data_IF_589305653268
#
_entry.id   IF_589305653268
#
_cell.length_a   1.000
_cell.length_b   1.000
_cell.length_c   1.000
_cell.angle_alpha   90.00
_cell.angle_beta   90.00
_cell.angle_gamma   90.00
#
_symmetry.space_group_name_H-M   'P 1'
#
loop_
_entity.id
_entity.type
_entity.pdbx_description
1 polymer ?
#
# COMPACT_ATOMS: atom_id res chain seq x y z
N UNK A 1 14.36 -8.35 24.00
CA UNK A 1 15.35 -7.79 25.32
C UNK A 1 15.57 -6.68 24.99
N UNK A 2 15.93 -5.31 24.53
CA UNK A 2 16.14 -4.27 24.71
C UNK A 2 14.61 -3.73 25.49
N UNK A 3 13.42 -4.00 24.97
CA UNK A 3 12.51 -3.11 25.53
C UNK A 3 12.16 -3.66 26.83
N UNK A 4 12.60 -4.96 26.85
CA UNK A 4 12.12 -5.64 28.49
C UNK A 4 12.85 -4.89 29.62
N UNK A 5 14.44 -4.52 28.83
CA UNK A 5 15.16 -3.53 29.84
C UNK A 5 14.87 -2.68 30.02
N UNK A 6 14.20 -1.38 28.64
CA UNK A 6 14.25 -0.48 28.87
C UNK A 6 12.91 -0.36 30.22
N UNK A 7 11.65 -1.26 29.69
CA UNK A 7 10.88 -1.24 31.13
C UNK A 7 11.29 -1.55 32.67
N UNK A 8 11.83 -2.67 32.68
CA UNK A 8 12.02 -2.80 34.22
C UNK A 8 13.28 -1.91 34.76
N UNK A 9 14.02 -0.95 33.87
CA UNK A 9 14.97 0.16 34.03
C UNK A 9 13.90 1.34 34.82
N UNK A 10 12.84 1.65 33.75
CA UNK A 10 11.99 2.72 34.05
C UNK A 10 11.42 2.74 35.41
N UNK A 11 10.37 1.50 35.32
CA UNK A 11 10.15 0.71 36.76
C UNK A 11 11.10 0.86 38.06
N UNK A 12 12.06 0.40 37.31
CA UNK A 12 13.20 0.22 38.89
C UNK A 12 13.44 2.01 39.32
N UNK A 13 13.47 2.65 38.27
CA UNK A 13 14.13 4.16 38.40
C UNK A 13 12.53 4.98 39.48
N UNK A 14 11.54 4.68 38.60
CA UNK A 14 10.27 5.30 39.14
C UNK A 14 10.39 4.48 41.47
N UNK A 15 10.23 3.34 41.08
CA UNK A 15 10.21 2.85 42.16
C UNK A 15 11.52 3.17 43.42
N UNK A 16 12.49 3.50 43.19
CA UNK A 16 13.43 3.83 43.76
C UNK A 16 13.68 5.10 44.14
N UNK A 17 12.88 6.24 43.42
CA UNK A 17 12.72 7.59 43.77
C UNK A 17 11.71 7.69 44.79
N UNK A 18 10.38 6.70 44.62
CA UNK A 18 9.37 6.80 45.50
C UNK A 18 9.99 6.30 47.04
N UNK A 19 11.02 5.17 46.93
CA UNK A 19 11.67 4.77 48.43
C UNK A 19 12.21 6.15 49.28
N UNK A 20 13.16 7.00 47.72
CA UNK A 20 13.62 7.48 48.55
C UNK A 20 13.38 8.79 48.81
N UNK A 21 12.27 9.22 48.16
CA UNK A 21 11.26 10.49 48.55
C UNK A 21 10.73 10.02 50.03
N UNK A 22 10.08 8.87 50.45
CA UNK A 22 9.46 8.83 51.30
C UNK A 22 10.10 8.75 52.48
N UNK A 23 11.28 8.28 52.84
CA UNK A 23 12.04 8.33 54.21
C UNK A 23 11.55 8.13 55.00
N UNK A 24 11.16 6.53 55.10
CA UNK A 24 10.20 5.86 55.87
C UNK A 24 10.91 5.14 56.94
N UNK A 25 10.33 4.86 57.80
CA UNK A 25 10.40 4.01 58.96
C UNK A 25 11.38 2.74 58.85
N UNK A 26 12.48 1.68 59.37
CA UNK A 26 12.91 0.76 58.86
C UNK A 26 11.83 -0.37 59.27
N UNK A 27 10.71 -0.98 59.28
CA UNK A 27 9.69 -1.53 58.98
C UNK A 27 9.06 -1.23 57.64
N UNK A 28 8.50 -0.46 57.20
CA UNK A 28 7.86 0.16 56.21
C UNK A 28 8.55 0.28 54.56
N UNK A 29 9.91 0.64 55.22
CA UNK A 29 10.69 0.59 54.02
C UNK A 29 11.33 -0.76 53.30
N UNK A 30 11.19 -1.48 54.32
CA UNK A 30 11.08 -2.99 53.59
C UNK A 30 10.20 -3.40 52.81
N UNK A 31 9.13 -3.67 53.37
CA UNK A 31 7.59 -3.96 52.35
C UNK A 31 7.58 -2.91 50.92
N UNK A 32 8.16 -1.81 50.83
CA UNK A 32 7.82 -0.97 49.74
C UNK A 32 9.71 -1.20 48.97
N UNK A 33 10.48 -1.61 49.97
CA UNK A 33 11.39 -2.39 49.02
C UNK A 33 11.39 -3.71 48.05
N UNK A 34 10.47 -4.86 49.00
CA UNK A 34 9.65 -5.76 48.76
C UNK A 34 8.64 -6.19 47.36
N UNK A 35 7.90 -4.45 47.60
CA UNK A 35 6.83 -4.87 46.82
C UNK A 35 7.56 -4.02 45.46
N UNK A 36 8.53 -3.50 45.12
CA UNK A 36 8.80 -2.83 43.96
C UNK A 36 10.37 -3.90 43.44
N UNK A 37 10.83 -4.52 43.82
CA UNK A 37 11.45 -5.47 43.70
C UNK A 37 10.72 -6.58 42.69
N UNK A 38 9.34 -7.08 43.38
CA UNK A 38 8.25 -7.89 42.55
C UNK A 38 8.04 -6.95 41.28
N UNK A 39 7.60 -5.80 41.04
CA UNK A 39 7.13 -5.00 40.16
C UNK A 39 8.57 -4.95 39.01
N UNK A 40 9.74 -5.06 39.45
CA UNK A 40 10.94 -5.05 38.73
C UNK A 40 10.87 -6.61 38.07
N UNK A 41 11.02 -7.59 38.73
CA UNK A 41 11.09 -8.90 38.32
C UNK A 41 10.18 -9.48 37.31
N UNK A 42 8.68 -9.02 37.49
CA UNK A 42 7.79 -9.09 36.66
C UNK A 42 7.91 -8.37 35.49
N UNK A 43 8.71 -6.96 35.72
CA UNK A 43 8.89 -6.25 34.68
C UNK A 43 10.22 -7.14 33.63
N UNK A 44 11.03 -7.65 34.24
CA UNK A 44 12.00 -8.59 33.79
C UNK A 44 11.51 -9.65 32.59
N UNK A 45 10.55 -10.24 33.38
CA UNK A 45 10.22 -11.80 32.97
C UNK A 45 9.08 -11.66 31.88
N UNK A 46 8.36 -11.00 31.98
CA UNK A 46 7.04 -10.86 31.06
C UNK A 46 7.90 -9.53 29.70
N UNK A 47 7.65 -10.75 28.61
CA UNK A 47 7.71 -10.07 27.08
C UNK A 47 6.21 -9.98 26.76
N UNK A 48 6.15 -8.96 25.89
CA UNK A 48 5.22 -8.14 25.08
C UNK A 48 4.30 -9.47 24.47
N UNK A 49 4.66 -10.64 24.41
CA UNK A 49 4.28 -11.80 23.82
C UNK A 49 3.37 -13.33 24.42
N UNK A 50 3.64 -12.58 25.58
CA UNK A 50 3.16 -13.54 26.75
C UNK A 50 1.53 -13.77 26.92
N UNK A 51 0.70 -14.79 26.47
CA UNK A 51 -0.59 -15.39 25.89
C UNK A 51 -1.79 -14.90 27.19
N UNK A 52 -0.70 -14.34 28.94
CA UNK A 52 -1.52 -13.91 29.45
C UNK A 52 -1.18 -12.62 30.39
N UNK A 53 -0.21 -11.58 29.50
CA UNK A 53 0.12 -10.47 29.53
C UNK A 53 -0.80 -9.13 30.40
N UNK A 54 -2.63 -9.73 29.78
CA UNK A 54 -3.43 -8.41 30.54
C UNK A 54 -3.84 -9.00 31.93
N UNK A 55 -3.44 -10.16 32.44
CA UNK A 55 -3.70 -11.00 34.13
C UNK A 55 -2.29 -10.39 34.40
N UNK A 56 -1.16 -9.86 33.84
CA UNK A 56 0.17 -9.71 34.36
C UNK A 56 -0.17 -8.09 34.88
N UNK A 57 -1.02 -7.41 33.78
CA UNK A 57 -0.60 -6.24 34.61
C UNK A 57 -1.94 -5.86 35.75
N UNK A 58 -3.27 -6.72 35.66
CA UNK A 58 -3.79 -6.71 36.83
C UNK A 58 -3.13 -6.82 38.08
N UNK A 59 -2.27 -8.03 38.07
CA UNK A 59 -1.26 -7.90 39.26
C UNK A 59 -0.48 -6.66 39.81
N UNK A 60 0.28 -5.85 38.26
CA UNK A 60 0.70 -4.81 38.65
C UNK A 60 -0.15 -3.74 39.08
N UNK A 61 -1.22 -3.19 38.98
CA UNK A 61 -2.31 -2.71 39.51
C UNK A 61 -2.50 -3.08 40.90
N UNK A 62 -2.45 -4.18 41.38
CA UNK A 62 -2.87 -4.59 42.75
C UNK A 62 -1.47 -4.23 43.92
N UNK A 63 -0.24 -4.52 43.19
CA UNK A 63 0.71 -4.23 43.80
C UNK A 63 1.38 -2.35 43.71
N UNK A 64 0.85 -1.91 42.88
CA UNK A 64 0.80 -0.33 42.81
C UNK A 64 -0.19 -0.31 43.81
N UNK A 65 -1.37 -0.65 44.12
CA UNK A 65 -2.35 -0.30 45.03
C UNK A 65 -1.93 -0.18 46.58
N UNK A 66 -1.23 -1.87 46.24
CA UNK A 66 -0.78 -2.08 47.80
C UNK A 66 0.36 -1.38 48.41
N UNK A 67 1.33 -0.77 47.33
CA UNK A 67 2.71 0.19 47.95
C UNK A 67 1.72 1.87 48.05
N UNK A 68 1.01 2.13 47.30
CA UNK A 68 0.27 3.39 47.75
C UNK A 68 -0.42 3.19 49.13
N UNK A 69 -1.14 2.10 49.66
CA UNK A 69 -1.73 1.84 51.07
C UNK A 69 -0.59 1.77 52.24
N UNK A 70 0.67 1.38 51.97
CA UNK A 70 1.70 0.85 52.89
C UNK A 70 2.42 2.86 53.17
N UNK A 71 2.26 3.29 51.93
CA UNK A 71 2.73 4.68 52.26
C UNK A 71 2.80 5.43 53.23
N UNK A 72 3.62 6.32 53.47
CA UNK A 72 3.75 7.52 54.61
C UNK A 72 2.75 8.60 54.46
N UNK A 73 2.97 8.96 53.42
CA UNK A 73 1.82 10.52 52.65
C UNK A 73 0.42 9.94 52.24
N UNK A 74 -0.56 10.27 52.51
CA UNK A 74 -1.55 10.15 52.05
C UNK A 74 -1.64 10.25 50.69
N UNK A 75 -0.96 10.53 49.93
CA UNK A 75 -1.05 10.49 48.68
C UNK A 75 0.30 10.93 48.15
N UNK A 76 0.87 9.54 47.64
CA UNK A 76 2.57 9.51 47.13
C UNK A 76 2.73 9.66 45.89
N UNK A 77 2.67 10.79 44.80
CA UNK A 77 2.75 11.35 43.84
C UNK A 77 3.81 10.78 42.87
N UNK A 78 4.84 9.66 43.45
CA UNK A 78 5.77 9.28 42.76
C UNK A 78 4.73 7.56 42.58
N UNK A 79 4.35 7.28 43.42
CA UNK A 79 3.66 5.91 43.29
C UNK A 79 2.59 6.04 42.26
N UNK A 80 1.68 7.40 42.36
CA UNK A 80 0.47 7.75 41.06
C UNK A 80 1.63 7.81 40.13
N UNK A 81 2.51 7.73 40.08
CA UNK A 81 3.58 7.57 38.35
C UNK A 81 3.46 6.38 38.21
N UNK A 82 3.52 5.52 38.66
CA UNK A 82 3.22 3.97 38.40
C UNK A 82 2.20 3.90 37.77
N UNK A 83 1.19 4.56 38.21
CA UNK A 83 -0.36 4.03 37.71
C UNK A 83 0.03 4.82 35.98
N UNK A 84 0.41 5.75 35.76
CA UNK A 84 0.75 6.16 34.49
C UNK A 84 1.39 5.46 33.61
N UNK A 85 2.41 4.54 34.10
CA UNK A 85 2.80 3.40 33.47
C UNK A 85 2.34 2.35 32.90
N UNK A 86 1.71 1.59 34.12
CA UNK A 86 0.29 0.59 33.46
C UNK A 86 -0.13 1.04 32.50
N UNK A 87 -0.88 2.27 32.91
CA UNK A 87 -1.75 2.65 31.53
C UNK A 87 -1.10 2.93 30.34
N UNK A 88 -0.06 3.18 30.12
CA UNK A 88 1.33 3.25 28.51
C UNK A 88 1.15 2.00 28.54
N UNK A 89 1.68 0.59 29.04
CA UNK A 89 1.52 -0.39 29.24
C UNK A 89 0.70 -1.13 28.35
N UNK A 90 -0.56 -0.57 29.36
CA UNK A 90 -1.98 -1.28 28.47
C UNK A 90 -2.67 -0.94 27.97
N UNK A 91 -1.98 0.09 26.99
CA UNK A 91 -2.61 1.16 25.38
C UNK A 91 -1.63 0.60 24.32
N UNK A 92 -0.75 0.55 24.56
CA UNK A 92 0.18 -0.12 23.26
C UNK A 92 0.39 -1.78 23.40
N UNK A 93 0.28 -2.32 24.27
CA UNK A 93 0.25 -3.57 23.86
C UNK A 93 -0.68 -4.71 24.04
N UNK A 94 -2.08 -4.24 24.31
CA UNK A 94 -3.30 -4.87 24.27
C UNK A 94 -4.08 -4.40 23.71
N UNK A 95 -5.28 -4.80 22.71
CA UNK A 95 -6.25 -4.94 22.08
C UNK A 95 -7.43 -4.29 22.58
N UNK A 96 -7.52 -3.42 21.60
CA UNK A 96 -8.70 -2.24 21.81
C UNK A 96 -9.55 -2.56 23.67
N UNK A 97 -10.68 -3.03 23.34
CA UNK A 97 -11.13 -4.00 24.22
C UNK A 97 -10.44 -4.22 25.39
N UNK A 98 -9.31 -5.23 25.46
CA UNK A 98 -8.66 -5.02 26.79
C UNK A 98 -7.73 -4.22 27.83
N UNK A 99 -7.11 -3.13 26.93
CA UNK A 99 -6.87 -1.80 26.99
C UNK A 99 -7.63 -0.90 27.89
N UNK A 100 -9.25 -1.05 27.54
CA UNK A 100 -10.09 -0.36 28.03
C UNK A 100 -10.27 -1.14 29.47
N UNK A 101 -11.00 -2.30 29.73
CA UNK A 101 -10.66 -2.97 30.97
C UNK A 101 -9.71 -2.93 31.93
N UNK A 102 -8.51 -2.85 31.11
CA UNK A 102 -7.23 -2.47 32.36
C UNK A 102 -7.31 -1.13 32.64
N UNK A 103 -7.43 -0.07 31.89
CA UNK A 103 -7.48 1.47 32.39
C UNK A 103 -8.63 1.59 32.96
N UNK A 104 -9.67 1.05 33.15
CA UNK A 104 -10.69 1.54 34.20
C UNK A 104 -10.28 0.40 35.34
N UNK A 105 -9.99 -0.95 35.17
CA UNK A 105 -9.14 -1.64 36.23
C UNK A 105 -8.26 -0.25 37.35
N UNK A 106 -7.35 0.34 36.31
CA UNK A 106 -6.42 0.95 36.95
C UNK A 106 -6.80 2.63 37.58
N UNK A 107 -7.65 2.87 36.76
CA UNK A 107 -9.04 3.77 37.45
C UNK A 107 -9.31 3.54 38.64
N UNK A 108 -9.63 2.18 38.84
CA UNK A 108 -10.72 2.03 40.29
C UNK A 108 -9.47 1.90 41.20
N UNK A 109 -8.41 1.48 41.28
CA UNK A 109 -7.23 1.26 41.85
C UNK A 109 -6.63 2.47 42.38
N UNK A 110 -6.64 4.25 41.24
CA UNK A 110 -6.57 5.68 41.81
C UNK A 110 -7.51 5.73 42.31
N UNK A 111 -8.68 5.38 42.38
CA UNK A 111 -9.96 5.53 43.26
C UNK A 111 -9.91 5.26 44.32
N UNK A 112 -9.32 3.58 44.83
CA UNK A 112 -9.27 3.42 46.10
C UNK A 112 -8.25 4.03 46.73
N UNK A 113 -7.05 4.28 46.31
CA UNK A 113 -5.26 4.61 46.56
C UNK A 113 -6.44 6.38 47.63
N UNK A 114 -7.43 6.78 46.36
CA UNK A 114 -7.91 8.58 47.01
C UNK A 114 -9.16 8.25 48.23
N UNK A 115 -9.77 6.88 47.72
CA UNK A 115 -11.14 6.82 49.37
C UNK A 115 -10.22 6.32 50.51
N UNK A 116 -9.23 5.64 50.46
CA UNK A 116 -8.10 5.57 51.71
C UNK A 116 -7.64 6.85 51.92
N UNK A 117 -7.10 7.60 51.27
CA UNK A 117 -6.76 8.92 51.81
C UNK A 117 -7.87 10.04 52.48
N UNK A 118 -9.26 10.00 51.94
CA UNK A 118 -10.23 10.19 52.38
C UNK A 118 -10.36 10.16 53.80
N UNK A 119 -10.40 8.75 54.40
CA UNK A 119 -10.81 7.78 55.20
C UNK A 119 -9.88 9.24 56.49
N UNK A 120 -8.62 9.77 56.65
CA UNK A 120 -7.82 10.39 57.34
C UNK A 120 -8.18 12.12 57.42
N UNK A 121 -9.25 12.50 56.89
CA UNK A 121 -9.89 13.50 56.97
C UNK A 121 -10.39 14.82 55.67
N UNK A 122 -11.35 15.20 55.40
CA UNK A 122 -11.86 15.85 54.04
C UNK A 122 -11.28 17.30 54.81
N UNK A 123 -10.32 18.12 53.88
CA UNK A 123 -9.90 19.30 53.80
C UNK A 123 -10.05 20.04 52.38
N UNK A 124 -10.54 21.22 52.40
CA UNK A 124 -10.70 21.76 50.95
C UNK A 124 -9.59 21.36 49.78
N UNK A 125 -8.14 21.82 50.38
CA UNK A 125 -7.20 21.79 49.67
C UNK A 125 -6.73 20.45 49.12
N UNK A 126 -7.11 19.45 50.17
CA UNK A 126 -7.22 17.73 49.68
C UNK A 126 -7.86 17.54 48.33
N UNK A 127 -9.37 17.63 48.63
CA UNK A 127 -10.33 17.73 47.42
C UNK A 127 -9.89 18.09 46.29
N UNK A 128 -9.82 19.57 46.10
CA UNK A 128 -9.25 20.62 45.36
C UNK A 128 -7.91 19.79 44.37
N UNK A 129 -6.98 19.01 45.28
CA UNK A 129 -5.48 18.27 44.66
C UNK A 129 -5.93 16.93 43.49
N UNK A 130 -7.13 16.55 44.60
CA UNK A 130 -7.67 14.97 43.96
C UNK A 130 -8.36 15.41 42.33
N UNK A 131 -9.11 16.57 42.49
CA UNK A 131 -9.74 16.89 40.90
C UNK A 131 -9.02 16.86 40.39
N UNK A 132 -7.84 17.91 40.08
CA UNK A 132 -6.70 17.98 39.87
C UNK A 132 -5.82 17.04 38.97
N UNK A 133 -5.43 15.66 39.82
CA UNK A 133 -4.89 14.52 40.20
C UNK A 133 -6.32 14.19 38.65
N UNK A 134 -7.06 13.79 38.96
CA UNK A 134 -8.22 12.88 38.28
C UNK A 134 -8.30 13.43 37.00
N UNK A 135 -8.54 15.51 36.96
CA UNK A 135 -8.44 15.48 35.63
C UNK A 135 -7.53 15.39 34.88
N UNK A 136 -6.37 15.40 35.21
CA UNK A 136 -5.00 15.45 34.44
C UNK A 136 -4.66 13.61 34.08
N UNK A 137 -5.13 12.74 34.58
CA UNK A 137 -4.91 11.47 34.47
C UNK A 137 -6.15 11.02 33.39
N UNK A 138 -7.08 11.29 33.54
CA UNK A 138 -8.31 11.31 32.11
C UNK A 138 -7.66 12.32 30.81
N UNK A 139 -7.29 13.27 31.08
CA UNK A 139 -6.27 14.13 29.55
C UNK A 139 -5.14 13.32 29.26
N UNK A 140 -4.50 12.88 30.16
CA UNK A 140 -3.80 11.86 29.68
C UNK A 140 -4.04 10.62 29.09
N UNK A 141 -5.08 10.06 29.80
CA UNK A 141 -5.35 8.70 29.09
C UNK A 141 -6.04 8.93 27.73
N UNK A 142 -6.37 10.09 27.41
CA UNK A 142 -7.41 10.47 26.27
C UNK A 142 -6.46 10.84 25.30
N UNK A 143 -5.57 11.35 25.96
CA UNK A 143 -4.29 11.96 24.43
C UNK A 143 -3.92 10.74 24.18
N UNK A 144 -3.03 9.64 25.07
CA UNK A 144 -2.74 8.21 24.65
C UNK A 144 -3.05 7.64 24.03
N UNK A 145 -4.67 7.71 24.35
CA UNK A 145 -5.40 6.87 23.07
C UNK A 145 -5.46 7.55 21.84
N UNK A 146 -5.97 8.64 21.78
CA UNK A 146 -5.56 9.47 20.28
C UNK A 146 -4.06 9.38 19.90
N UNK A 147 -3.06 9.31 20.49
CA UNK A 147 -1.92 9.27 19.31
C UNK A 147 -1.33 7.68 19.07
N UNK A 148 -2.27 6.79 19.94
CA UNK A 148 -1.86 5.52 19.34
C UNK A 148 -3.31 4.92 18.09
N UNK A 149 -3.94 5.58 18.07
CA UNK A 149 -4.86 5.60 17.22
C UNK A 149 -3.99 6.31 15.94
N UNK A 150 -3.85 7.52 15.96
CA UNK A 150 -3.06 8.37 15.31
C UNK A 150 -2.20 7.77 13.96
N UNK A 151 -1.28 6.50 15.09
CA UNK A 151 -0.02 6.13 14.76
C UNK A 151 -0.56 4.91 14.15
N UNK A 152 -1.62 4.15 14.27
CA UNK A 152 -1.85 2.95 13.67
C UNK A 152 -2.78 3.25 12.38
N UNK A 153 -3.53 4.47 12.25
CA UNK A 153 -3.76 5.11 11.30
C UNK A 153 -3.01 5.59 10.12
N UNK A 154 -2.23 6.17 10.60
CA UNK A 154 -1.26 6.88 9.86
C UNK A 154 -0.18 5.47 8.72
N UNK A 155 0.21 4.14 9.71
CA UNK A 155 0.79 3.25 9.12
C UNK A 155 -0.18 2.86 7.82
N UNK A 156 -1.49 2.76 8.49
CA UNK A 156 -2.01 1.62 7.32
C UNK A 156 -2.63 3.39 6.27
N UNK A 157 -2.51 4.56 6.23
CA UNK A 157 -3.02 5.19 4.95
C UNK A 157 -1.43 4.73 4.09
N UNK A 158 -0.32 4.57 5.18
CA UNK A 158 0.87 4.77 4.21
C UNK A 158 1.24 3.41 3.19
N UNK A 159 0.68 1.88 4.03
CA UNK A 159 0.63 1.01 3.14
C UNK A 159 -0.12 1.16 2.20
N UNK A 160 -1.58 1.46 2.42
CA UNK A 160 -3.21 1.81 1.18
C UNK A 160 -2.36 3.01 -0.03
N UNK A 161 -1.40 4.21 0.71
CA UNK A 161 -1.13 4.65 -0.35
C UNK A 161 0.68 4.27 -1.53
N UNK A 162 1.07 3.39 -0.82
CA UNK A 162 2.11 2.26 -1.70
C UNK A 162 1.16 1.13 -2.28
N UNK A 163 0.52 0.66 -1.97
CA UNK A 163 -0.36 -0.43 -2.89
C UNK A 163 -0.68 0.88 -3.85
N UNK A 164 -1.70 1.53 -3.89
CA UNK A 164 -2.49 2.36 -5.03
C UNK A 164 -1.01 3.15 -5.83
N UNK A 165 -0.09 3.44 -5.58
CA UNK A 165 1.07 3.70 -6.27
C UNK A 165 1.78 2.93 -7.40
N UNK A 166 1.78 1.56 -6.58
CA UNK A 166 2.34 0.76 -7.22
C UNK A 166 0.83 -0.46 -8.68
N UNK A 167 -0.19 0.33 -8.25
CA UNK A 167 -1.29 -0.08 -9.21
C UNK A 167 -1.42 0.78 -10.25
N UNK A 168 -0.81 2.22 -9.96
CA UNK A 168 -1.16 3.40 -10.76
C UNK A 168 -0.02 2.53 -12.19
N UNK A 169 1.28 2.72 -11.41
CA UNK A 169 2.43 2.45 -12.25
C UNK A 169 2.42 0.97 -13.20
N UNK A 170 1.74 0.22 -12.88
CA UNK A 170 0.96 -0.74 -13.19
C UNK A 170 0.04 -0.71 -14.36
N UNK A 171 -0.82 0.21 -14.06
CA UNK A 171 -1.99 0.87 -15.07
C UNK A 171 -1.51 1.33 -16.40
N UNK A 172 -0.30 2.81 -15.93
CA UNK A 172 0.57 3.29 -16.70
C UNK A 172 1.23 2.11 -17.89
N UNK A 173 1.91 1.17 -17.21
CA UNK A 173 2.71 0.31 -17.96
C UNK A 173 1.71 -0.30 -19.16
N UNK A 174 0.81 -0.65 -18.36
CA UNK A 174 -0.56 -1.50 -19.13
C UNK A 174 -0.79 -0.89 -20.33
N UNK A 175 -1.32 0.53 -20.16
CA UNK A 175 -1.72 1.67 -21.41
C UNK A 175 -0.42 1.44 -21.98
N UNK A 176 0.55 1.84 -21.94
CA UNK A 176 1.46 2.08 -23.02
C UNK A 176 1.58 1.12 -23.60
N UNK A 177 1.75 -0.16 -22.73
CA UNK A 177 1.50 -1.14 -23.74
C UNK A 177 0.33 -1.49 -24.66
N UNK A 178 -0.77 -1.37 -24.89
CA UNK A 178 -1.97 -1.07 -25.50
C UNK A 178 -1.48 -0.02 -26.38
N UNK A 179 -1.06 1.07 -26.11
CA UNK A 179 -0.98 1.99 -27.04
C UNK A 179 0.25 1.37 -28.04
N UNK A 180 1.39 0.89 -27.65
CA UNK A 180 2.64 0.46 -28.46
C UNK A 180 1.62 -0.31 -29.88
N UNK A 181 0.57 -1.49 -29.29
CA UNK A 181 0.12 -2.81 -29.47
C UNK A 181 -0.60 -1.91 -30.61
N UNK A 182 -1.39 -1.38 -30.58
CA UNK A 182 -2.48 -0.37 -31.28
C UNK A 182 -2.00 0.08 -32.54
N UNK A 183 -0.70 0.75 -32.33
CA UNK A 183 0.05 1.24 -33.56
C UNK A 183 0.84 0.05 -34.46
N UNK A 184 1.16 -0.38 -33.50
CA UNK A 184 1.95 -1.90 -34.59
C UNK A 184 0.34 -2.41 -35.06
N UNK A 185 -0.85 -2.82 -34.50
CA UNK A 185 -2.10 -3.35 -35.35
C UNK A 185 -2.38 -2.28 -36.57
N UNK A 186 -2.70 -1.39 -36.17
CA UNK A 186 -3.04 0.15 -37.03
C UNK A 186 -1.74 0.00 -38.31
N UNK A 187 -0.18 -0.10 -38.03
CA UNK A 187 0.64 -0.32 -39.32
C UNK A 187 0.44 -1.88 -40.35
N UNK A 188 0.21 -3.07 -39.55
CA UNK A 188 0.12 -4.04 -40.05
C UNK A 188 -1.09 -4.48 -40.76
N UNK A 189 -2.15 -3.37 -40.31
CA UNK A 189 -3.85 -3.55 -40.88
C UNK A 189 -3.29 -2.98 -42.54
N UNK A 190 -2.77 -1.09 -42.06
CA UNK A 190 -2.25 -0.75 -43.41
C UNK A 190 -1.50 -1.03 -44.79
N UNK A 191 -0.41 -2.35 -43.89
CA UNK A 191 0.20 -3.34 -44.88
C UNK A 191 -1.01 -4.43 -45.69
N UNK A 192 -1.34 -5.11 -44.74
CA UNK A 192 -2.09 -6.05 -45.32
C UNK A 192 -3.21 -5.61 -46.46
N UNK A 193 -3.80 -4.01 -45.95
CA UNK A 193 -4.65 -3.80 -47.09
C UNK A 193 -4.23 -3.30 -48.02
N UNK A 194 -2.93 -2.87 -48.23
CA UNK A 194 -2.42 -2.08 -49.58
C UNK A 194 -1.79 -3.19 -50.42
N UNK A 195 -1.40 -4.79 -49.75
CA UNK A 195 -1.49 -5.89 -49.90
C UNK A 195 -2.19 -6.56 -50.27
N UNK A 196 -3.49 -6.11 -50.34
CA UNK A 196 -5.13 -6.54 -50.45
C UNK A 196 -5.09 -5.96 -51.82
N UNK A 197 -4.88 -4.79 -51.91
CA UNK A 197 -5.25 -3.66 -53.03
C UNK A 197 -4.59 -3.92 -54.19
N UNK A 198 -2.89 -4.20 -53.98
CA UNK A 198 -2.25 -4.83 -55.06
C UNK A 198 -2.86 -6.06 -55.68
N UNK A 199 -3.22 -7.20 -55.12
CA UNK A 199 -3.72 -8.22 -55.46
C UNK A 199 -5.00 -7.85 -56.28
N UNK A 200 -5.47 -7.25 -55.81
CA UNK A 200 -7.12 -6.94 -56.07
C UNK A 200 -6.82 -6.39 -57.60
N UNK A 201 -6.55 -5.32 -57.95
CA UNK A 201 -5.67 -4.89 -58.49
C UNK A 201 -5.05 -5.22 -59.73
N UNK A 202 -4.31 -5.91 -59.31
CA UNK A 202 -3.47 -7.16 -60.42
C UNK A 202 -4.50 -8.27 -61.11
N UNK A 203 -5.27 -8.83 -60.21
CA UNK A 203 -5.99 -9.85 -60.84
C UNK A 203 -7.59 -9.01 -61.76
N UNK A 204 -7.81 -8.15 -61.40
CA UNK A 204 -9.04 -7.21 -61.90
C UNK A 204 -8.65 -6.66 -63.07
N UNK A 205 -8.14 -5.63 -63.31
CA UNK A 205 -7.33 -4.76 -64.49
C UNK A 205 -6.46 -5.75 -65.05
N UNK A 206 -5.37 -6.39 -64.66
CA UNK A 206 -4.27 -7.33 -65.05
C UNK A 206 -5.21 -8.40 -66.16
N UNK A 207 -6.07 -8.86 -65.35
CA UNK A 207 -6.72 -9.86 -66.77
C UNK A 207 -7.82 -9.05 -67.31
N UNK A 208 -8.53 -7.87 -66.99
CA UNK A 208 -9.41 -7.07 -67.77
C UNK A 208 -8.51 -6.56 -69.33
N UNK A 209 -7.45 -5.75 -68.86
CA UNK A 209 -6.72 -5.29 -70.00
C UNK A 209 -6.10 -6.29 -70.94
N UNK A 210 -5.49 -7.69 -70.42
CA UNK A 210 -5.35 -8.89 -70.83
C UNK A 210 -6.26 -9.14 -71.83
N UNK A 211 -7.64 -9.44 -71.26
CA UNK A 211 -8.37 -9.62 -72.36
C UNK A 211 -8.76 -8.74 -73.23
N UNK A 212 -8.73 -7.41 -73.48
CA UNK A 212 -9.33 -6.57 -74.34
C UNK A 212 -8.13 -6.09 -75.07
N UNK A 213 -6.68 -7.00 -74.89
CA UNK A 213 -5.82 -6.76 -76.27
C UNK A 213 -5.89 -8.09 -76.82
N UNK A 214 -6.08 -9.15 -76.44
CA UNK A 214 -7.01 -10.25 -76.94
C UNK A 214 -7.94 -10.10 -77.59
N UNK A 215 -8.98 -9.24 -77.73
CA UNK A 215 -10.29 -8.79 -78.31
C UNK A 215 -9.69 -7.77 -79.57
N UNK A 216 -8.62 -6.69 -79.11
CA UNK A 216 -8.11 -5.95 -79.94
C UNK A 216 -7.25 -6.72 -81.48
N UNK A 217 -6.52 -7.69 -81.06
CA UNK A 217 -5.73 -8.83 -81.59
C UNK A 217 -6.65 -9.17 -82.65
N UNK A 218 -7.86 -10.09 -81.99
CA UNK A 218 -8.85 -10.80 -82.74
C UNK A 218 -9.20 -9.41 -83.88
N UNK A 219 -9.86 -8.57 -83.53
CA UNK A 219 -10.80 -7.43 -84.50
C UNK A 219 -9.51 -6.89 -85.53
N UNK A 220 -8.33 -6.97 -85.15
CA UNK A 220 -7.27 -6.79 -85.94
C UNK A 220 -7.05 -7.46 -86.93
N UNK A 221 -7.05 -8.84 -86.71
CA UNK A 221 -7.21 -9.80 -87.89
C UNK A 221 -8.24 -10.06 -88.49
N UNK A 222 -9.28 -9.72 -88.21
CA UNK A 222 -10.83 -9.91 -88.76
C UNK A 222 -10.77 -8.32 -89.64
N UNK A 223 -10.46 -7.78 -89.12
CA UNK A 223 -10.19 -6.15 -90.46
C UNK A 223 -9.30 -6.07 -91.44
N UNK A 224 -8.27 -6.89 -91.27
CA UNK A 224 -7.47 -7.47 -92.54
C UNK A 224 -8.40 -7.83 -93.33
N UNK A 225 -9.69 -8.37 -93.79
CA UNK A 225 -10.79 -8.91 -94.54
C UNK A 225 -11.31 -7.81 -95.42
N UNK A 226 -11.54 -6.26 -94.34
CA UNK A 226 -12.58 -4.92 -94.98
C UNK A 226 -11.41 -4.04 -94.96
N UNK A 227 -10.94 -3.32 -96.03
CA UNK A 227 -9.99 -2.80 -96.32
C UNK A 227 -9.59 -1.22 -95.44
N UNK A 228 -9.82 -1.32 -94.27
CA UNK A 228 -9.99 0.45 -93.60
C UNK A 228 -9.66 -0.13 -92.03
N UNK A 229 -8.84 0.93 -91.35
CA UNK A 229 -8.40 0.74 -89.88
C UNK A 229 -7.71 -0.08 -89.29
N UNK A 230 -6.47 -1.07 -89.74
CA UNK A 230 -5.59 -1.44 -89.39
C UNK A 230 -4.58 -1.09 -88.45
N UNK A 231 -4.36 0.58 -88.54
CA UNK A 231 -3.19 1.35 -87.80
C UNK A 231 -3.81 1.67 -86.62
N UNK A 232 -5.08 2.03 -86.40
CA UNK A 232 -5.31 2.66 -85.34
C UNK A 232 -5.67 1.32 -84.26
N UNK A 233 -6.23 0.11 -84.66
CA UNK A 233 -6.35 -1.36 -83.53
C UNK A 233 -4.73 -1.62 -83.44
N UNK A 234 -3.64 -1.22 -83.87
CA UNK A 234 -2.51 -1.49 -83.50
C UNK A 234 -1.90 -0.60 -82.78
N UNK A 235 -2.66 0.84 -82.97
CA UNK A 235 -1.80 2.09 -81.42
C UNK A 235 -2.60 1.52 -80.59
N UNK A 236 -4.29 1.67 -80.29
CA UNK A 236 -5.08 0.50 -79.45
C UNK A 236 -4.35 -0.88 -78.70
N UNK A 237 -4.02 -1.76 -79.33
CA UNK A 237 -2.76 -2.84 -78.49
C UNK A 237 -1.80 -2.65 -77.52
N UNK A 238 -1.04 -1.52 -78.58
CA UNK A 238 0.09 -1.48 -77.97
C UNK A 238 -0.09 -0.37 -76.86
N UNK A 239 -0.94 0.37 -76.88
CA UNK A 239 -1.46 1.48 -75.73
C UNK A 239 -1.80 0.76 -74.57
N UNK A 240 -2.62 -0.29 -74.97
CA UNK A 240 -3.16 -1.57 -73.64
C UNK A 240 -1.68 -2.56 -72.99
N UNK A 241 -0.74 -3.05 -74.06
CA UNK A 241 0.45 -3.35 -73.68
C UNK A 241 1.30 -2.69 -72.45
N UNK A 242 0.99 -1.15 -72.90
CA UNK A 242 1.55 -0.12 -72.08
C UNK A 242 0.95 0.04 -70.89
N UNK A 243 -0.33 0.07 -70.87
CA UNK A 243 -0.80 0.25 -69.43
C UNK A 243 -0.74 -0.98 -68.63
N UNK A 244 -0.79 -2.35 -69.31
CA UNK A 244 -0.58 -3.55 -68.79
C UNK A 244 0.76 -3.65 -67.93
N UNK A 245 2.01 -3.29 -68.36
CA UNK A 245 3.19 -2.84 -68.00
C UNK A 245 3.56 -2.12 -66.86
N UNK A 246 2.88 -1.06 -66.83
CA UNK A 246 2.75 0.26 -66.29
C UNK A 246 1.87 -0.20 -64.60
N UNK A 247 1.17 -0.99 -65.10
CA UNK A 247 0.13 -0.82 -63.76
C UNK A 247 1.26 -2.39 -63.23
N UNK A 248 1.54 -3.35 -63.50
CA UNK A 248 2.31 -4.80 -63.19
C UNK A 248 3.37 -4.17 -62.82
N UNK A 249 3.80 -3.14 -63.05
CA UNK A 249 5.39 -2.63 -62.48
C UNK A 249 5.28 -1.92 -61.28
N UNK A 250 3.82 -0.55 -61.01
CA UNK A 250 3.33 -0.32 -60.58
C UNK A 250 3.34 -0.96 -58.90
N UNK A 251 2.57 -2.46 -59.48
CA UNK A 251 2.12 -3.34 -58.14
C UNK A 251 2.95 -4.38 -58.03
N UNK A 252 4.06 -4.41 -58.51
CA UNK A 252 5.59 -5.03 -57.83
C UNK A 252 6.67 -4.13 -57.83
N UNK A 253 6.99 -2.91 -57.64
CA UNK A 253 6.82 -2.03 -56.96
C UNK A 253 6.48 -1.89 -55.78
N UNK A 254 4.92 -2.25 -55.54
CA UNK A 254 4.80 -2.08 -54.24
C UNK A 254 4.50 -3.44 -53.41
N UNK A 255 4.51 -4.41 -53.74
CA UNK A 255 5.01 -5.46 -53.83
C UNK A 255 6.47 -5.59 -52.48
N UNK A 256 7.67 -5.05 -53.31
CA UNK A 256 8.87 -5.51 -53.06
C UNK A 256 9.15 -5.04 -52.29
N UNK A 257 8.46 -3.66 -51.74
CA UNK A 257 8.48 -3.17 -50.05
C UNK A 257 7.70 -4.00 -49.14
N UNK A 258 6.95 -5.20 -49.48
CA UNK A 258 6.26 -5.82 -48.72
C UNK A 258 7.24 -7.10 -48.27
N UNK A 259 8.21 -7.75 -48.91
CA UNK A 259 9.30 -8.96 -48.97
C UNK A 259 10.47 -8.65 -48.13
N UNK A 260 10.59 -7.18 -47.96
CA UNK A 260 11.90 -6.79 -47.05
C UNK A 260 11.54 -6.73 -45.98
N UNK A 261 10.24 -6.76 -45.35
CA UNK A 261 9.79 -6.33 -44.13
C UNK A 261 9.31 -7.25 -43.67
N UNK A 262 8.49 -8.17 -43.97
CA UNK A 262 8.72 -9.80 -43.48
C UNK A 262 9.86 -10.70 -43.33
N UNK A 263 10.81 -10.07 -43.82
CA UNK A 263 12.18 -10.79 -43.98
C UNK A 263 13.04 -10.47 -42.68
N UNK A 264 13.14 -9.29 -41.62
CA UNK A 264 13.00 -8.70 -40.93
C UNK A 264 12.13 -9.21 -39.48
N UNK A 265 10.72 -9.32 -40.08
CA UNK A 265 9.93 -10.42 -38.58
C UNK A 265 9.83 -11.92 -38.63
N UNK A 266 10.60 -12.50 -39.53
CA UNK A 266 11.13 -13.64 -39.78
C UNK A 266 12.70 -13.11 -39.24
N UNK A 267 13.50 -12.46 -38.68
CA UNK A 267 14.65 -12.98 -38.29
C UNK A 267 14.79 -12.26 -36.93
N UNK A 268 13.62 -11.67 -36.08
CA UNK A 268 13.19 -11.15 -34.88
C UNK A 268 12.98 -11.83 -34.21
N UNK A 269 12.23 -13.19 -34.39
CA UNK A 269 11.59 -14.33 -33.93
C UNK A 269 12.73 -15.51 -33.29
N UNK A 270 14.22 -15.04 -33.67
CA UNK A 270 15.40 -16.32 -33.52
C UNK A 270 16.44 -15.66 -32.50
#
# INVERSE_FOLDING_TARGET
>A
MKYNFVRAFSIAVISVLAILFEAATAPRSLILIGLSSVLIVLGFVRGPSHKRFGFSLVIDVAFVYAMGYYSKFNINYIVLALYLWVMIEAIIWQPFVGSIILVTITYIGIGLTIFNALSYGLNYQITTQMGLIISLFVLFTVMLFMYVSYIKERDQVQRLNLALVKQNDALITANSALEQANIEIVKLTRLKERSQFARDLHDTIGHELTGLIMLLEMTKISAIETEVTGDEIQKAIDQAREILRAMRSLVNTHKEVILHENLYESLSKK
#
